data_IF_559869307620
#
_entry.id   IF_559869307620
#
_cell.length_a   1.000
_cell.length_b   1.000
_cell.length_c   1.000
_cell.angle_alpha   90.00
_cell.angle_beta   90.00
_cell.angle_gamma   90.00
#
_symmetry.space_group_name_H-M   'P 1'
#
loop_
_entity.id
_entity.type
_entity.pdbx_description
1 polymer ?
#
# COMPACT_ATOMS: atom_id res chain seq x y z
N UNK A 1 21.32 30.23 13.20
CA UNK A 1 20.87 29.46 11.93
C UNK A 1 21.12 28.43 11.22
N UNK A 2 21.06 27.21 11.73
CA UNK A 2 22.16 25.76 11.81
C UNK A 2 21.88 24.52 12.78
N UNK A 3 21.05 25.08 13.50
CA UNK A 3 20.45 23.58 13.89
C UNK A 3 19.14 22.99 13.66
N UNK A 4 17.99 23.14 12.75
CA UNK A 4 16.53 23.09 12.78
C UNK A 4 16.83 21.76 11.54
N UNK A 5 17.48 21.48 10.62
CA UNK A 5 17.93 20.73 9.35
C UNK A 5 17.78 19.43 9.45
N UNK A 6 18.13 19.16 10.43
CA UNK A 6 18.50 17.79 10.73
C UNK A 6 17.48 16.60 11.35
N UNK A 7 16.43 17.05 11.49
CA UNK A 7 15.40 16.10 12.04
C UNK A 7 13.87 15.33 11.34
N UNK A 8 14.42 15.85 9.55
CA UNK A 8 13.14 15.61 8.72
C UNK A 8 13.54 14.03 8.54
N UNK A 9 12.22 13.21 9.13
CA UNK A 9 12.47 11.72 8.45
C UNK A 9 12.08 11.85 7.13
N UNK A 10 11.43 10.32 6.33
CA UNK A 10 11.01 10.34 4.98
C UNK A 10 10.02 11.38 4.63
N UNK A 11 10.61 12.24 3.56
CA UNK A 11 9.29 12.88 2.87
C UNK A 11 8.60 12.07 1.83
N UNK A 12 7.20 12.41 2.12
CA UNK A 12 6.27 11.62 1.04
C UNK A 12 6.04 12.76 -0.16
N UNK A 13 6.40 12.27 -1.02
CA UNK A 13 5.92 12.78 -2.31
C UNK A 13 4.42 13.66 -2.67
N UNK A 14 4.58 15.00 -2.30
CA UNK A 14 3.61 15.88 -2.50
C UNK A 14 3.00 15.87 -4.25
N UNK A 15 2.05 15.45 -4.95
CA UNK A 15 1.41 15.35 -5.76
C UNK A 15 0.32 16.77 -6.29
N UNK A 16 1.31 17.73 -6.92
CA UNK A 16 0.53 18.86 -7.47
C UNK A 16 -0.99 18.63 -7.96
N UNK A 17 -2.27 18.89 -7.86
CA UNK A 17 -3.33 18.48 -8.73
C UNK A 17 -3.59 19.97 -9.63
N UNK A 18 -3.14 19.64 -10.78
CA UNK A 18 -3.12 20.76 -11.80
C UNK A 18 -5.06 20.55 -12.33
N UNK A 19 -5.50 21.84 -12.26
CA UNK A 19 -6.61 21.81 -12.99
C UNK A 19 -6.69 22.27 -14.47
N UNK A 20 -6.90 21.22 -15.17
CA UNK A 20 -7.94 21.97 -16.41
C UNK A 20 -8.60 20.63 -17.15
N UNK A 21 -9.99 21.16 -17.40
CA UNK A 21 -10.71 21.10 -18.17
C UNK A 21 -9.93 20.54 -19.74
N UNK A 22 -10.55 20.01 -21.04
CA UNK A 22 -10.07 20.08 -22.11
C UNK A 22 -12.39 20.00 -22.25
N UNK A 23 -12.46 20.78 -23.20
CA UNK A 23 -13.73 20.91 -24.13
C UNK A 23 -13.77 19.60 -25.21
N UNK A 24 -14.75 18.81 -25.05
CA UNK A 24 -15.13 17.95 -25.92
C UNK A 24 -15.83 18.07 -27.15
N UNK A 25 -15.39 17.36 -28.61
CA UNK A 25 -15.92 17.34 -29.59
C UNK A 25 -17.18 16.48 -29.48
N UNK A 26 -18.07 17.27 -30.82
CA UNK A 26 -20.37 16.70 -31.25
C UNK A 26 -19.54 15.91 -32.24
N UNK A 27 -20.38 14.43 -31.78
CA UNK A 27 -20.09 13.47 -33.38
C UNK A 27 -21.12 12.35 -32.65
N UNK A 28 -22.31 12.12 -33.59
CA UNK A 28 -23.14 11.62 -33.92
C UNK A 28 -23.32 10.12 -33.62
N UNK A 29 -23.94 9.59 -33.55
CA UNK A 29 -24.69 8.06 -33.34
C UNK A 29 -24.44 6.98 -34.18
N UNK A 30 -24.02 5.99 -34.43
CA UNK A 30 -24.17 4.99 -35.31
C UNK A 30 -24.30 3.83 -34.30
N UNK A 31 -25.17 2.82 -34.20
CA UNK A 31 -25.53 1.57 -33.51
C UNK A 31 -24.72 0.75 -34.51
N UNK A 32 -23.90 0.14 -33.08
CA UNK A 32 -23.00 -1.01 -33.68
C UNK A 32 -22.27 -1.46 -32.22
N UNK A 33 -22.46 -2.87 -32.14
CA UNK A 33 -21.97 -3.11 -30.66
C UNK A 33 -20.21 -2.79 -31.03
N UNK A 34 -19.43 -2.50 -29.92
CA UNK A 34 -18.22 -1.79 -29.82
C UNK A 34 -17.36 -3.06 -29.69
N UNK A 35 -16.32 -3.54 -30.74
CA UNK A 35 -15.30 -4.24 -31.33
C UNK A 35 -14.33 -4.01 -29.64
N UNK A 36 -14.44 -4.30 -29.04
CA UNK A 36 -13.28 -3.97 -27.53
C UNK A 36 -11.95 -3.67 -28.54
N UNK A 37 -11.16 -3.55 -29.44
CA UNK A 37 -10.47 -2.97 -29.68
C UNK A 37 -10.58 -0.94 -29.83
N UNK A 38 -11.79 -0.63 -30.00
CA UNK A 38 -11.67 0.68 -29.86
C UNK A 38 -12.02 1.51 -28.77
N UNK A 39 -11.55 0.62 -27.74
CA UNK A 39 -11.09 1.25 -26.22
C UNK A 39 -10.04 1.59 -25.76
N UNK A 40 -9.69 3.48 -25.79
CA UNK A 40 -8.08 3.46 -25.97
C UNK A 40 -7.04 2.96 -24.80
N UNK A 41 -7.42 2.06 -24.00
CA UNK A 41 -6.26 1.83 -23.41
C UNK A 41 -6.62 0.03 -23.00
N UNK A 42 -7.40 -0.43 -23.78
CA UNK A 42 -7.04 -2.06 -24.19
C UNK A 42 -6.85 -2.97 -25.21
N UNK A 43 -6.76 -2.22 -26.23
CA UNK A 43 -6.83 -2.33 -27.57
C UNK A 43 -5.47 -3.13 -27.95
N UNK A 44 -4.13 -2.39 -27.05
CA UNK A 44 -2.96 -2.88 -27.11
C UNK A 44 -2.79 -3.55 -26.15
N UNK A 45 -3.26 -4.45 -25.37
CA UNK A 45 -2.48 -5.54 -24.41
C UNK A 45 -2.66 -6.35 -24.91
N UNK A 46 -3.41 -6.92 -26.20
CA UNK A 46 -3.56 -8.03 -26.61
C UNK A 46 -3.41 -8.19 -28.53
N UNK A 47 -2.75 -7.20 -28.83
CA UNK A 47 -1.98 -7.28 -29.77
C UNK A 47 -0.82 -7.32 -29.67
N UNK A 48 -0.62 -8.89 -30.53
CA UNK A 48 1.15 -9.46 -30.67
C UNK A 48 1.82 -8.08 -31.17
N UNK A 49 2.39 -6.94 -30.68
CA UNK A 49 3.36 -6.35 -31.23
C UNK A 49 4.66 -6.39 -31.11
N UNK A 50 5.33 -6.46 -32.95
CA UNK A 50 6.60 -6.27 -33.05
C UNK A 50 7.16 -5.83 -31.80
N UNK A 51 8.45 -6.47 -31.05
CA UNK A 51 9.10 -5.99 -30.55
C UNK A 51 10.20 -4.57 -30.96
N UNK A 52 10.29 -4.12 -32.06
CA UNK A 52 10.84 -3.18 -32.77
C UNK A 52 9.81 -1.83 -32.43
N UNK A 53 8.55 -2.21 -32.61
CA UNK A 53 7.39 -0.85 -32.93
C UNK A 53 6.75 -0.63 -31.30
N UNK A 54 7.37 -1.52 -30.51
CA UNK A 54 6.59 -1.49 -29.05
C UNK A 54 6.76 -0.07 -28.43
N UNK A 55 5.38 0.94 -27.72
CA UNK A 55 6.07 2.08 -27.23
C UNK A 55 7.01 1.73 -26.09
N UNK A 56 7.79 3.24 -25.78
CA UNK A 56 9.00 2.50 -24.83
C UNK A 56 8.36 2.82 -23.54
N UNK A 57 6.86 3.49 -22.87
CA UNK A 57 6.05 2.64 -22.00
C UNK A 57 5.81 1.26 -21.67
N UNK A 58 5.48 0.98 -23.20
CA UNK A 58 5.17 -1.01 -23.11
C UNK A 58 6.43 -1.83 -22.60
N UNK A 59 7.48 -1.32 -23.39
CA UNK A 59 8.54 -2.15 -22.92
C UNK A 59 9.42 -1.83 -21.45
N UNK A 60 8.59 -0.83 -20.89
CA UNK A 60 9.02 -0.31 -19.41
C UNK A 60 8.02 -1.46 -18.88
N UNK A 61 6.92 -1.51 -19.25
CA UNK A 61 6.29 -2.36 -17.87
C UNK A 61 6.25 -3.90 -18.24
N UNK A 62 6.92 -4.16 -19.47
CA UNK A 62 7.11 -5.60 -19.73
C UNK A 62 8.25 -6.00 -18.93
N UNK A 63 9.24 -4.97 -18.88
CA UNK A 63 10.36 -5.18 -17.97
C UNK A 63 10.10 -5.08 -16.68
N UNK A 64 9.16 -4.58 -16.09
CA UNK A 64 9.13 -4.05 -14.44
C UNK A 64 8.18 -5.85 -14.21
N UNK A 65 7.36 -5.93 -14.96
CA UNK A 65 6.80 -7.65 -14.80
C UNK A 65 7.59 -8.57 -15.01
N UNK A 66 8.41 -8.35 -15.45
CA UNK A 66 9.61 -9.97 -15.60
C UNK A 66 10.56 -9.94 -15.12
N UNK A 67 11.23 -8.67 -13.93
CA UNK A 67 11.45 -8.65 -12.82
C UNK A 67 10.62 -9.18 -11.64
N UNK A 68 9.94 -8.53 -11.56
CA UNK A 68 8.34 -9.32 -10.68
C UNK A 68 8.52 -10.72 -10.35
N UNK A 69 8.77 -11.26 -11.77
CA UNK A 69 8.34 -13.01 -11.71
C UNK A 69 9.67 -13.38 -11.40
N UNK A 70 10.98 -12.72 -12.02
CA UNK A 70 12.29 -12.90 -11.27
C UNK A 70 12.30 -13.48 -9.81
N UNK A 71 12.24 -11.96 -9.69
CA UNK A 71 12.40 -12.18 -8.05
C UNK A 71 11.12 -12.81 -7.14
N UNK A 72 9.91 -13.43 -7.74
CA UNK A 72 9.22 -14.12 -7.17
C UNK A 72 9.43 -15.76 -7.33
N UNK A 73 10.30 -16.66 -8.72
CA UNK A 73 10.81 -17.46 -9.15
C UNK A 73 12.44 -17.67 -8.03
N UNK A 74 13.07 -16.49 -7.90
CA UNK A 74 13.95 -16.72 -6.75
C UNK A 74 13.78 -16.94 -5.17
N UNK A 75 12.56 -16.40 -4.71
CA UNK A 75 11.98 -16.67 -3.82
C UNK A 75 11.11 -17.81 -3.29
N UNK A 76 10.19 -18.25 -4.31
CA UNK A 76 10.01 -19.81 -4.22
C UNK A 76 10.22 -20.87 -4.81
N UNK A 77 10.69 -20.66 -5.79
CA UNK A 77 11.76 -22.22 -6.66
C UNK A 77 12.35 -22.96 -5.51
N UNK A 78 11.56 -24.16 -5.65
CA UNK A 78 12.23 -25.38 -4.99
C UNK A 78 12.60 -26.82 -6.33
N UNK A 79 13.76 -26.81 -5.49
CA UNK A 79 14.18 -26.74 -5.04
C UNK A 79 15.52 -25.52 -5.18
N UNK A 80 15.45 -24.90 -3.92
CA UNK A 80 16.50 -23.45 -3.94
C UNK A 80 17.52 -23.50 -4.95
N UNK A 81 17.86 -22.06 -5.31
CA UNK A 81 19.27 -21.56 -5.91
C UNK A 81 20.07 -22.54 -5.03
N UNK A 82 21.27 -22.89 -4.88
CA UNK A 82 22.08 -23.36 -3.89
C UNK A 82 23.62 -23.72 -5.06
N UNK A 83 23.84 -23.56 -6.36
CA UNK A 83 24.89 -23.83 -7.06
C UNK A 83 25.62 -22.52 -7.63
N UNK A 84 26.84 -21.66 -7.73
CA UNK A 84 27.44 -20.85 -8.34
C UNK A 84 26.83 -20.64 -9.62
N UNK A 85 26.93 -21.81 -10.24
CA UNK A 85 26.18 -21.78 -11.94
C UNK A 85 25.07 -22.07 -11.97
N UNK A 86 24.22 -21.82 -11.06
CA UNK A 86 22.48 -21.91 -11.44
C UNK A 86 22.13 -20.27 -11.11
N UNK A 87 21.66 -19.55 -12.31
CA UNK A 87 21.09 -18.19 -12.33
C UNK A 87 19.91 -18.05 -12.97
N UNK A 88 19.39 -16.96 -12.71
CA UNK A 88 18.27 -16.65 -13.63
C UNK A 88 18.62 -15.11 -12.95
N UNK A 89 17.66 -14.07 -14.57
CA UNK A 89 18.00 -13.13 -14.91
C UNK A 89 16.92 -12.58 -15.69
N UNK A 90 16.49 -11.42 -16.02
CA UNK A 90 15.56 -10.69 -16.92
C UNK A 90 16.52 -9.65 -17.90
N UNK A 91 16.01 -10.04 -18.75
CA UNK A 91 16.38 -9.18 -19.99
C UNK A 91 16.25 -7.43 -19.74
N UNK A 92 16.40 -6.81 -20.52
CA UNK A 92 15.82 -5.24 -20.98
C UNK A 92 14.88 -5.40 -22.02
N UNK A 93 14.72 -6.48 -22.52
CA UNK A 93 13.41 -6.69 -23.92
C UNK A 93 12.57 -7.72 -23.27
N UNK A 94 12.64 -7.77 -21.99
CA UNK A 94 11.27 -8.61 -20.94
C UNK A 94 11.21 -9.74 -21.24
N UNK A 95 12.42 -10.50 -21.38
CA UNK A 95 12.84 -11.88 -21.42
C UNK A 95 13.28 -12.50 -19.96
N UNK A 96 12.85 -13.88 -19.28
CA UNK A 96 13.07 -14.13 -18.41
C UNK A 96 14.53 -15.25 -19.05
N UNK A 97 15.95 -15.13 -18.29
CA UNK A 97 16.94 -16.74 -18.29
C UNK A 97 17.02 -17.10 -17.07
N UNK A 98 17.12 -18.42 -17.36
CA UNK A 98 17.02 -19.30 -16.18
C UNK A 98 17.96 -20.68 -16.46
N UNK A 99 19.04 -20.73 -15.65
CA UNK A 99 20.09 -22.00 -15.59
C UNK A 99 19.76 -22.63 -14.08
N UNK A 100 19.26 -23.72 -14.20
CA UNK A 100 18.67 -25.13 -13.32
C UNK A 100 19.21 -25.98 -13.64
N UNK A 101 18.76 -26.99 -12.32
CA UNK A 101 18.53 -28.43 -12.11
C UNK A 101 17.23 -28.30 -13.42
N UNK A 102 17.31 -29.87 -13.29
CA UNK A 102 16.01 -30.38 -13.88
C UNK A 102 14.25 -30.17 -12.92
N UNK A 103 14.47 -30.36 -11.98
CA UNK A 103 13.73 -30.00 -10.81
C UNK A 103 13.22 -28.72 -10.89
N UNK A 104 14.11 -27.61 -10.66
CA UNK A 104 14.04 -26.12 -10.68
C UNK A 104 13.23 -25.98 -12.27
N UNK A 105 13.48 -26.45 -13.51
CA UNK A 105 13.07 -26.46 -14.61
C UNK A 105 12.24 -26.95 -14.61
N UNK A 106 11.35 -28.03 -14.10
CA UNK A 106 10.21 -28.21 -13.75
C UNK A 106 9.16 -27.48 -13.05
N UNK A 107 9.48 -27.49 -11.98
CA UNK A 107 8.84 -26.08 -11.03
C UNK A 107 8.85 -24.71 -11.64
N UNK A 108 9.10 -24.34 -12.58
CA UNK A 108 9.36 -23.15 -13.14
C UNK A 108 8.55 -23.16 -14.69
N UNK A 109 8.46 -24.16 -15.12
CA UNK A 109 7.00 -24.71 -16.18
C UNK A 109 5.89 -24.62 -15.63
N UNK A 110 5.58 -25.23 -14.23
CA UNK A 110 4.66 -25.10 -13.99
C UNK A 110 4.30 -24.12 -13.06
N UNK A 111 4.89 -23.67 -12.83
CA UNK A 111 4.20 -21.50 -12.19
C UNK A 111 4.31 -21.24 -12.84
N UNK A 112 4.66 -20.93 -14.55
CA UNK A 112 4.54 -19.89 -15.42
C UNK A 112 3.45 -20.44 -16.20
N UNK A 113 3.22 -21.63 -16.03
CA UNK A 113 1.75 -22.31 -16.76
C UNK A 113 0.64 -21.85 -15.70
N UNK A 114 0.65 -22.26 -14.51
CA UNK A 114 -0.34 -21.89 -13.53
C UNK A 114 -0.44 -20.38 -13.85
N UNK A 115 0.53 -19.34 -13.67
CA UNK A 115 0.33 -17.93 -13.80
C UNK A 115 -0.10 -17.58 -15.22
N UNK A 116 0.18 -18.06 -16.12
CA UNK A 116 -0.89 -18.14 -17.29
C UNK A 116 -2.98 -18.60 -17.01
N UNK A 117 -2.40 -19.56 -16.64
CA UNK A 117 -3.66 -20.89 -16.92
C UNK A 117 -4.73 -19.72 -15.26
N UNK A 118 -3.91 -18.57 -14.76
CA UNK A 118 -4.93 -18.55 -13.53
C UNK A 118 -6.04 -17.20 -13.99
N UNK A 119 -7.42 -17.61 -13.74
CA UNK A 119 -8.37 -16.99 -14.18
C UNK A 119 -8.70 -16.08 -13.07
N UNK A 120 -8.36 -16.16 -11.72
CA UNK A 120 -9.19 -15.97 -10.19
C UNK A 120 -8.83 -14.34 -10.11
N UNK A 121 -9.35 -13.87 -9.21
CA UNK A 121 -8.58 -12.43 -8.67
C UNK A 121 -8.49 -13.01 -7.35
N UNK A 122 -7.57 -12.05 -6.70
CA UNK A 122 -7.23 -12.58 -5.33
C UNK A 122 -8.01 -11.03 -4.44
N UNK A 123 -8.69 -11.77 -3.73
CA UNK A 123 -9.21 -10.65 -2.57
C UNK A 123 -8.45 -10.86 -1.69
N UNK A 124 -8.17 -9.53 -0.81
CA UNK A 124 -7.34 -9.72 0.54
C UNK A 124 -8.30 -8.58 1.75
N UNK A 125 -8.51 -9.60 2.67
CA UNK A 125 -8.96 -8.56 4.06
C UNK A 125 -7.98 -8.11 4.95
N UNK A 126 -7.81 -7.07 5.14
CA UNK A 126 -7.10 -6.63 6.51
C UNK A 126 -7.83 -5.61 7.54
N UNK A 127 -8.32 -6.74 8.39
CA UNK A 127 -8.84 -5.93 9.92
C UNK A 127 -7.60 -5.50 10.59
N UNK A 128 -7.69 -4.05 10.97
CA UNK A 128 -6.74 -3.91 11.95
C UNK A 128 -7.39 -3.54 13.25
N UNK A 129 -6.91 -4.02 14.09
CA UNK A 129 -6.89 -3.98 15.78
C UNK A 129 -5.98 -3.96 16.30
N UNK A 130 -6.48 -2.82 17.15
CA UNK A 130 -5.60 -2.33 18.44
C UNK A 130 -6.24 -3.02 20.10
N UNK A 131 -4.64 -3.40 20.18
CA UNK A 131 -5.01 -4.30 21.41
C UNK A 131 -3.63 -4.10 22.59
N UNK A 132 -3.95 -3.91 23.77
CA UNK A 132 -3.09 -3.63 24.62
C UNK A 132 -1.91 -4.38 24.88
N UNK A 133 -0.50 -4.21 25.22
CA UNK A 133 0.27 -5.27 25.09
C UNK A 133 0.36 -6.10 25.98
N UNK A 134 -0.19 -5.98 27.32
CA UNK A 134 -0.56 -7.34 28.59
C UNK A 134 -1.86 -8.57 27.78
N UNK A 135 -2.92 -7.76 26.83
CA UNK A 135 -3.86 -8.66 26.59
C UNK A 135 -3.22 -9.56 25.53
N UNK A 136 -2.17 -9.13 24.42
CA UNK A 136 -1.53 -10.48 23.60
C UNK A 136 -1.35 -11.80 24.10
N UNK A 137 -0.56 -11.88 25.37
CA UNK A 137 -0.09 -12.38 25.76
C UNK A 137 -1.15 -13.59 26.38
N UNK A 138 -2.37 -12.70 27.11
CA UNK A 138 -3.33 -13.63 27.49
C UNK A 138 -4.24 -14.60 26.36
N UNK A 139 -4.34 -13.67 25.52
CA UNK A 139 -4.72 -14.18 24.17
C UNK A 139 -3.68 -15.80 23.39
N UNK A 140 -2.31 -15.49 23.71
CA UNK A 140 -1.60 -16.79 23.44
C UNK A 140 -1.14 -15.80 22.06
N UNK A 141 -1.20 -14.76 21.98
CA UNK A 141 -0.17 -14.62 20.33
C UNK A 141 0.93 -13.40 20.93
N UNK A 142 1.50 -14.05 20.46
CA UNK A 142 3.07 -14.00 21.20
C UNK A 142 4.02 -13.00 19.87
N UNK A 143 3.70 -13.33 18.42
CA UNK A 143 4.17 -12.93 17.18
C UNK A 143 2.94 -12.99 16.33
N UNK A 144 3.92 -13.30 15.16
CA UNK A 144 3.23 -13.59 13.90
C UNK A 144 2.99 -14.76 13.63
N UNK A 145 1.37 -15.12 13.08
CA UNK A 145 1.20 -16.58 13.27
C UNK A 145 0.20 -16.83 11.62
N UNK A 146 0.27 -18.19 11.03
CA UNK A 146 -0.83 -18.36 10.38
C UNK A 146 -1.66 -19.28 10.16
N UNK A 147 -2.87 -19.12 10.32
CA UNK A 147 -4.10 -20.00 10.64
C UNK A 147 -4.41 -20.61 8.46
N UNK A 148 -4.07 -21.67 8.95
CA UNK A 148 -4.31 -22.28 7.36
C UNK A 148 -5.70 -22.41 7.34
N UNK A 149 -6.53 -22.92 8.82
CA UNK A 149 -8.05 -23.23 8.25
C UNK A 149 -8.76 -21.73 8.52
N UNK A 150 -9.86 -21.13 7.57
CA UNK A 150 -10.88 -20.59 7.76
C UNK A 150 -11.62 -20.51 9.04
N UNK A 151 -11.74 -21.44 9.75
CA UNK A 151 -12.95 -21.88 11.01
C UNK A 151 -11.99 -21.64 12.19
N UNK A 152 -11.09 -21.01 12.06
CA UNK A 152 -9.99 -20.93 13.93
C UNK A 152 -10.22 -19.23 13.45
N UNK A 153 -10.48 -18.82 12.31
CA UNK A 153 -10.54 -17.43 12.60
C UNK A 153 -11.61 -16.76 13.04
N UNK A 154 -13.22 -17.07 12.74
CA UNK A 154 -14.34 -16.54 14.00
C UNK A 154 -14.00 -16.58 15.26
N UNK A 155 -13.46 -17.57 15.68
CA UNK A 155 -12.98 -17.92 17.52
C UNK A 155 -11.82 -17.16 17.48
N UNK A 156 -10.91 -16.57 16.84
CA UNK A 156 -9.92 -15.50 17.43
C UNK A 156 -11.02 -14.40 17.00
N UNK A 157 -11.49 -14.02 16.46
CA UNK A 157 -12.01 -12.72 16.60
C UNK A 157 -13.12 -12.39 17.47
N UNK A 158 -13.69 -13.75 17.78
CA UNK A 158 -14.63 -13.62 19.14
C UNK A 158 -14.05 -13.03 20.33
N UNK A 159 -12.86 -14.01 20.32
CA UNK A 159 -11.80 -13.84 21.44
C UNK A 159 -11.38 -12.50 22.00
N UNK A 160 -11.10 -11.54 20.69
CA UNK A 160 -10.34 -10.19 20.60
C UNK A 160 -11.62 -9.60 20.55
N UNK A 161 -12.51 -9.99 20.63
CA UNK A 161 -13.89 -9.00 20.69
C UNK A 161 -14.12 -9.14 22.25
N UNK A 162 -14.33 -10.15 22.62
CA UNK A 162 -14.69 -10.27 24.29
C UNK A 162 -13.47 -9.56 25.00
N UNK A 163 -12.18 -9.30 24.45
CA UNK A 163 -11.14 -8.90 25.59
C UNK A 163 -11.42 -7.43 25.60
N UNK A 164 -11.14 -6.97 26.63
CA UNK A 164 -11.63 -5.39 27.50
C UNK A 164 -10.41 -4.49 26.85
N UNK A 165 -10.90 -3.47 26.22
CA UNK A 165 -9.77 -2.54 25.75
C UNK A 165 -9.41 -2.42 24.75
N UNK A 166 -9.91 -4.00 24.22
CA UNK A 166 -9.71 -4.08 22.27
C UNK A 166 -10.43 -2.98 21.34
N UNK A 167 -9.62 -2.39 20.25
CA UNK A 167 -10.24 -1.59 19.78
C UNK A 167 -10.25 -1.98 17.98
N UNK A 168 -11.42 -2.34 17.56
CA UNK A 168 -11.79 -2.83 16.32
C UNK A 168 -11.78 -1.44 15.45
N UNK A 169 -10.74 -1.08 14.09
CA UNK A 169 -10.73 0.17 13.60
C UNK A 169 -11.47 0.39 12.35
N UNK A 170 -10.92 -0.63 11.30
CA UNK A 170 -11.16 -0.48 9.78
C UNK A 170 -10.70 -2.42 9.57
N UNK A 171 -11.83 -2.93 8.79
CA UNK A 171 -11.54 -4.36 7.91
C UNK A 171 -11.47 -3.57 6.32
N UNK A 172 -10.51 -2.72 5.70
CA UNK A 172 -10.31 -3.27 4.41
C UNK A 172 -10.16 -4.00 3.49
N UNK A 173 -11.09 -4.07 2.27
CA UNK A 173 -10.95 -5.16 1.16
C UNK A 173 -10.47 -5.00 -0.09
N UNK A 174 -9.58 -5.52 -0.58
CA UNK A 174 -9.39 -5.17 -1.77
C UNK A 174 -9.03 -6.53 -3.01
N UNK A 175 -9.56 -6.09 -3.81
CA UNK A 175 -9.38 -7.18 -4.83
C UNK A 175 -8.40 -7.19 -5.80
N UNK A 176 -7.59 -7.67 -5.94
CA UNK A 176 -5.71 -7.78 -7.11
C UNK A 176 -5.96 -8.70 -7.68
N UNK A 177 -5.38 -8.10 -9.15
CA UNK A 177 -5.31 -8.99 -10.27
C UNK A 177 -3.87 -9.63 -9.90
N UNK A 178 -3.46 -10.94 -10.17
CA UNK A 178 -2.06 -11.23 -10.14
C UNK A 178 -0.89 -10.68 -11.00
N UNK A 179 -0.03 -10.60 -9.85
CA UNK A 179 1.04 -10.07 -10.33
C UNK A 179 0.97 -8.34 -10.43
N UNK A 180 -0.52 -7.61 -9.80
CA UNK A 180 -0.70 -6.10 -10.07
C UNK A 180 -0.63 -5.99 -8.57
N UNK A 181 -0.41 -4.75 -8.75
CA UNK A 181 -0.64 -3.62 -7.06
C UNK A 181 -1.73 -3.38 -6.77
N UNK A 182 -2.20 -3.22 -5.73
CA UNK A 182 -3.49 -2.19 -5.67
C UNK A 182 -3.37 -1.86 -3.90
N UNK A 183 -3.61 -0.80 -3.99
CA UNK A 183 -3.68 -0.37 -2.44
C UNK A 183 -5.15 0.62 -2.24
N UNK A 184 -5.81 0.63 -1.35
CA UNK A 184 -6.05 1.15 0.08
C UNK A 184 -6.06 1.99 1.11
N UNK A 185 -6.96 3.17 1.15
CA UNK A 185 -6.19 3.83 2.26
C UNK A 185 -8.03 4.64 3.35
N UNK A 186 -7.92 4.52 3.87
CA UNK A 186 -8.96 4.74 4.99
C UNK A 186 -8.24 5.95 5.96
N UNK A 187 -8.61 7.35 5.40
CA UNK A 187 -7.83 8.39 5.84
C UNK A 187 -8.58 9.44 7.02
N UNK A 188 -8.72 10.30 7.71
CA UNK A 188 -8.76 11.55 8.17
C UNK A 188 -7.76 11.88 7.72
N UNK A 189 -8.47 13.59 7.15
CA UNK A 189 -8.20 14.93 7.32
C UNK A 189 -7.90 15.78 8.14
N UNK A 190 -6.88 16.26 9.02
CA UNK A 190 -6.96 17.28 10.05
C UNK A 190 -5.98 18.23 10.00
N UNK A 191 -6.87 19.78 9.40
CA UNK A 191 -6.42 20.91 9.46
C UNK A 191 -6.19 21.63 10.93
N UNK A 192 -4.61 22.23 10.62
CA UNK A 192 -4.81 23.16 11.90
C UNK A 192 -3.92 24.29 11.17
N UNK A 193 -3.48 25.67 12.16
CA UNK A 193 -2.50 26.40 12.00
C UNK A 193 -1.17 25.94 12.16
N UNK A 194 -0.46 25.78 11.30
CA UNK A 194 0.81 25.69 11.12
C UNK A 194 1.63 26.40 11.35
N UNK A 195 1.70 27.78 10.98
CA UNK A 195 2.29 29.33 11.10
C UNK A 195 0.96 30.44 10.45
N UNK A 196 1.48 31.47 10.79
CA UNK A 196 0.98 32.57 10.52
C UNK A 196 1.85 33.75 10.16
N UNK A 197 1.30 34.54 8.75
CA UNK A 197 2.12 35.49 8.18
C UNK A 197 1.10 37.12 8.16
N UNK A 198 2.17 37.63 7.89
CA UNK A 198 2.03 39.45 8.32
C UNK A 198 1.80 40.10 6.99
N UNK A 199 0.34 40.16 6.25
CA UNK A 199 -0.12 40.78 4.83
C UNK A 199 -0.61 42.55 5.64
N UNK A 200 -0.31 43.26 4.48
CA UNK A 200 -0.35 44.51 4.61
C UNK A 200 -1.71 45.33 3.73
N UNK A 201 -2.82 45.51 4.14
CA UNK A 201 -3.99 45.62 3.16
C UNK A 201 -4.22 47.30 2.85
N UNK A 202 -4.62 47.04 1.82
CA UNK A 202 -5.23 48.36 1.54
C UNK A 202 -6.64 48.67 1.35
N UNK A 203 -7.22 49.79 1.53
CA UNK A 203 -6.67 51.10 2.00
C UNK A 203 -6.23 51.22 3.30
N UNK A 204 -5.14 52.18 3.59
CA UNK A 204 -4.98 52.32 5.12
C UNK A 204 -3.56 51.63 5.46
N UNK A 205 -2.63 50.70 4.61
CA UNK A 205 -1.69 50.02 5.16
C UNK A 205 -1.33 49.43 6.60
N UNK A 206 -2.60 48.82 6.65
CA UNK A 206 -3.12 48.12 8.12
C UNK A 206 -2.51 46.71 7.97
N UNK A 207 -1.78 45.84 8.88
CA UNK A 207 -1.21 44.75 9.30
C UNK A 207 -1.92 43.72 9.87
N UNK A 208 -2.50 42.55 8.81
CA UNK A 208 -3.91 41.36 9.39
C UNK A 208 -2.72 40.27 9.32
N UNK A 209 -2.89 39.84 10.62
CA UNK A 209 -2.04 38.43 10.66
C UNK A 209 -3.12 37.18 10.36
N UNK A 210 -2.60 36.67 9.20
CA UNK A 210 -3.09 35.59 8.25
C UNK A 210 -2.91 34.27 8.81
N UNK A 211 -3.51 32.90 8.95
CA UNK A 211 -2.97 32.00 9.47
C UNK A 211 -2.61 31.13 8.37
N UNK A 212 -1.40 30.55 8.31
CA UNK A 212 -1.38 29.56 7.26
C UNK A 212 -2.07 28.05 7.98
N UNK A 213 -2.42 27.61 6.97
CA UNK A 213 -3.56 26.45 7.07
C UNK A 213 -2.81 25.19 6.70
N UNK A 214 -2.20 24.14 7.45
CA UNK A 214 -1.39 22.86 6.98
C UNK A 214 -2.70 21.82 6.99
N UNK A 215 -2.22 20.84 6.21
CA UNK A 215 -3.53 19.69 6.29
C UNK A 215 -2.14 18.24 6.76
N UNK A 216 -3.33 17.86 7.59
CA UNK A 216 -2.21 16.42 8.44
C UNK A 216 -3.38 15.26 7.56
N UNK A 217 -2.84 14.09 7.16
CA UNK A 217 -3.43 13.09 6.70
C UNK A 217 -3.38 12.10 7.85
N UNK A 218 -4.06 11.55 8.66
CA UNK A 218 -3.95 10.39 9.28
C UNK A 218 -4.91 8.95 9.16
N UNK A 219 -4.98 7.84 9.53
CA UNK A 219 -5.78 6.35 9.48
C UNK A 219 -4.99 5.39 9.03
N UNK A 220 -5.39 4.73 8.12
CA UNK A 220 -4.82 3.39 7.90
C UNK A 220 -4.64 3.80 6.12
N UNK A 221 -3.93 2.75 5.81
CA UNK A 221 -3.57 2.51 4.97
C UNK A 221 -3.03 0.96 4.53
N UNK A 222 -3.25 0.22 3.50
CA UNK A 222 -3.27 -1.18 2.60
C UNK A 222 -2.27 -1.11 1.74
N UNK A 223 -1.82 -1.29 1.50
CA UNK A 223 -1.08 -2.10 -0.04
C UNK A 223 -0.65 -3.61 -0.08
N UNK A 224 -1.06 -3.88 -1.57
CA UNK A 224 -0.76 -5.64 -1.41
C UNK A 224 -0.51 -5.61 -2.86
N UNK A 225 0.14 -7.19 -3.34
CA UNK A 225 0.66 -7.67 -4.59
C UNK A 225 0.16 -9.21 -4.39
N UNK A 226 -0.37 -9.71 -4.64
CA UNK A 226 -1.03 -11.04 -4.75
C UNK A 226 -0.06 -12.19 -6.25
N UNK A 227 0.74 -13.27 -5.86
CA UNK A 227 1.44 -14.10 -7.04
C UNK A 227 0.41 -15.13 -6.68
N UNK A 228 -0.18 -16.09 -7.71
CA UNK A 228 -0.66 -17.67 -7.16
C UNK A 228 1.16 -18.60 -7.38
N UNK A 229 0.84 -19.44 -6.88
CA UNK A 229 1.72 -20.05 -7.11
C UNK A 229 0.99 -21.64 -7.01
N UNK A 230 2.01 -22.66 -7.58
CA UNK A 230 1.72 -23.51 -7.61
C UNK A 230 0.86 -24.47 -6.47
N UNK A 231 -0.08 -25.43 -6.11
CA UNK A 231 -0.77 -25.85 -5.10
C UNK A 231 -1.56 -25.36 -4.38
N UNK A 232 -2.18 -24.60 -4.79
CA UNK A 232 -3.52 -23.27 -4.65
C UNK A 232 -2.61 -22.33 -3.49
N UNK A 233 -1.47 -22.19 -3.68
CA UNK A 233 -0.72 -20.93 -2.66
C UNK A 233 -0.85 -19.87 -3.28
N UNK A 234 -1.08 -18.87 -2.58
CA UNK A 234 -0.48 -17.14 -2.53
C UNK A 234 0.57 -16.23 -2.29
N UNK A 235 1.30 -16.04 -2.92
CA UNK A 235 2.71 -15.19 -2.26
C UNK A 235 2.09 -14.05 -1.96
N UNK A 236 1.82 -13.34 -1.01
CA UNK A 236 0.94 -11.92 -0.93
C UNK A 236 2.55 -10.95 -0.18
N UNK A 237 2.79 -10.13 -1.51
CA UNK A 237 3.31 -9.25 -0.47
C UNK A 237 2.40 -7.55 -0.26
N UNK A 238 2.51 -7.42 0.93
CA UNK A 238 1.87 -7.07 2.24
C UNK A 238 2.75 -5.84 2.69
N UNK A 239 2.22 -4.48 2.73
CA UNK A 239 2.50 -3.05 3.57
C UNK A 239 1.40 -2.82 3.82
N UNK A 240 0.90 -2.83 5.34
CA UNK A 240 0.30 -2.08 6.48
C UNK A 240 0.46 -1.04 7.08
N UNK A 241 0.04 -0.34 7.35
CA UNK A 241 0.23 1.12 7.88
C UNK A 241 -1.09 1.58 9.14
N UNK A 242 -1.06 1.99 10.27
CA UNK A 242 -1.28 2.82 10.80
C UNK A 242 -0.68 4.45 11.39
N UNK A 243 -1.38 5.62 11.32
CA UNK A 243 -0.98 6.80 11.40
C UNK A 243 -1.87 7.24 12.21
N UNK A 244 -1.50 7.77 13.61
CA UNK A 244 -2.64 8.70 14.90
C UNK A 244 -2.31 9.23 15.37
N UNK A 245 -2.78 10.70 14.91
CA UNK A 245 -2.80 11.85 15.56
C UNK A 245 -2.62 12.18 17.31
N UNK A 246 -1.69 12.40 17.66
CA UNK A 246 -1.88 12.33 19.62
C UNK A 246 -3.52 13.26 19.85
N UNK A 247 -3.85 13.27 20.77
CA UNK A 247 -5.22 14.03 20.88
C UNK A 247 -4.79 14.52 22.14
N UNK A 248 -5.49 15.59 23.21
CA UNK A 248 -5.69 17.03 22.05
C UNK A 248 -4.22 17.79 21.72
N UNK A 249 -4.83 18.30 20.69
CA UNK A 249 -3.69 19.21 19.76
C UNK A 249 -2.88 19.97 20.76
N UNK A 250 -1.94 19.92 20.97
CA UNK A 250 -1.27 21.33 22.01
C UNK A 250 -0.99 22.76 21.54
N UNK A 251 -1.60 23.60 21.62
CA UNK A 251 -0.98 24.80 20.81
C UNK A 251 0.08 25.22 21.67
N UNK A 252 1.02 25.80 20.35
CA UNK A 252 2.09 26.32 20.92
C UNK A 252 2.29 28.02 20.93
N UNK A 253 2.92 28.76 21.37
CA UNK A 253 2.72 30.19 21.45
C UNK A 253 3.86 30.62 20.83
N UNK A 254 4.33 30.92 19.53
CA UNK A 254 4.93 31.76 18.84
C UNK A 254 4.90 33.19 19.11
N UNK A 255 5.66 33.86 19.08
CA UNK A 255 6.19 36.16 18.62
C UNK A 255 6.26 35.95 17.24
N UNK A 256 5.38 36.60 16.96
CA UNK A 256 5.39 37.10 15.70
C UNK A 256 5.41 38.91 15.22
N UNK A 257 6.44 39.26 14.63
CA UNK A 257 7.48 40.29 14.77
C UNK A 257 6.15 41.19 13.47
N UNK A 258 5.49 42.73 13.80
CA UNK A 258 4.87 43.27 13.22
C UNK A 258 5.13 44.64 13.15
N UNK A 259 5.09 45.82 12.27
CA UNK A 259 5.74 47.30 12.31
C UNK A 259 4.88 47.72 13.98
N UNK A 260 3.83 46.74 14.74
CA UNK A 260 3.58 47.97 15.57
C UNK A 260 4.11 46.65 16.81
N UNK A 261 4.88 46.01 16.69
CA UNK A 261 5.79 45.75 18.20
C UNK A 261 5.43 43.65 17.69
N UNK A 262 5.84 43.24 18.75
CA UNK A 262 5.60 41.57 19.07
C UNK A 262 4.03 41.31 19.16
N UNK A 263 3.43 40.58 18.74
CA UNK A 263 2.30 39.75 18.71
C UNK A 263 2.31 38.17 18.66
N UNK A 264 1.87 37.23 20.12
CA UNK A 264 1.95 36.45 20.18
C UNK A 264 0.89 35.32 19.60
N UNK A 265 1.19 34.72 18.93
CA UNK A 265 0.29 33.86 17.82
C UNK A 265 0.39 32.21 18.43
N UNK A 266 -0.86 31.31 18.31
CA UNK A 266 -1.02 30.01 18.37
C UNK A 266 -0.89 29.44 17.21
N UNK A 267 0.14 28.74 16.97
CA UNK A 267 0.23 27.46 15.93
C UNK A 267 -0.32 26.39 16.63
N UNK A 268 -0.33 25.27 15.78
CA UNK A 268 -0.25 23.31 16.35
C UNK A 268 0.67 22.79 16.00
N UNK A 269 1.39 22.15 16.87
CA UNK A 269 2.36 20.93 16.29
C UNK A 269 2.01 19.75 16.62
N UNK A 270 1.45 19.12 15.55
CA UNK A 270 0.83 17.82 15.54
C UNK A 270 1.87 16.41 16.03
N UNK A 271 1.57 15.71 16.47
CA UNK A 271 2.20 14.86 17.10
C UNK A 271 1.43 12.91 16.37
N UNK A 272 2.22 12.27 15.52
CA UNK A 272 1.92 11.58 15.16
C UNK A 272 2.57 9.93 14.79
N UNK A 273 1.84 9.44 15.67
CA UNK A 273 2.46 7.73 16.14
C UNK A 273 2.25 7.20 14.75
N UNK A 274 3.16 6.36 14.24
CA UNK A 274 2.98 5.79 13.10
C UNK A 274 3.39 4.06 13.54
N UNK A 275 2.72 3.04 12.67
CA UNK A 275 2.74 1.82 12.91
C UNK A 275 2.73 1.26 11.67
N UNK A 276 3.73 0.51 11.20
CA UNK A 276 3.96 -0.01 9.51
C UNK A 276 4.19 -1.68 9.96
N UNK A 277 4.01 -2.07 8.96
CA UNK A 277 4.06 -3.51 9.08
C UNK A 277 4.70 -4.07 7.43
N UNK A 278 5.62 -4.30 6.37
CA UNK A 278 5.85 -4.52 5.34
C UNK A 278 6.52 -6.19 5.50
N UNK A 279 6.03 -7.02 4.95
CA UNK A 279 6.10 -8.54 4.66
C UNK A 279 6.14 -9.27 3.62
N UNK A 280 6.30 -10.43 3.46
CA UNK A 280 5.66 -11.81 2.45
C UNK A 280 5.15 -12.85 3.44
N UNK A 281 3.93 -13.26 2.81
CA UNK A 281 3.11 -14.04 3.20
C UNK A 281 2.75 -15.26 1.89
N UNK A 282 3.36 -16.32 2.76
CA UNK A 282 2.65 -17.87 1.97
C UNK A 282 1.70 -18.32 2.60
N UNK A 283 0.47 -17.86 2.09
CA UNK A 283 -1.30 -18.56 2.45
C UNK A 283 -1.25 -19.63 1.57
N UNK A 284 -2.19 -20.91 2.01
CA UNK A 284 -2.99 -21.28 0.95
C UNK A 284 -4.56 -20.34 1.21
N UNK A 285 -5.36 -20.91 -0.13
CA UNK A 285 -6.15 -20.05 -0.45
C UNK A 285 -7.75 -20.11 0.62
N UNK A 286 -7.76 -19.07 1.22
CA UNK A 286 -8.97 -19.40 2.60
C UNK A 286 -8.26 -19.04 3.76
N UNK A 287 -7.30 -19.15 3.94
CA UNK A 287 -6.43 -19.28 5.23
C UNK A 287 -6.05 -17.46 5.26
N UNK A 288 -5.49 -17.72 6.57
CA UNK A 288 -5.55 -15.84 7.09
C UNK A 288 -4.24 -16.01 8.09
N UNK A 289 -3.48 -14.86 8.30
CA UNK A 289 -2.38 -14.55 8.87
C UNK A 289 -2.59 -13.52 10.05
N UNK A 290 -1.95 -13.44 10.77
CA UNK A 290 -2.36 -13.11 12.32
C UNK A 290 -0.99 -11.92 12.26
N UNK A 291 -0.47 -10.86 12.08
CA UNK A 291 0.61 -10.18 12.08
C UNK A 291 0.57 -9.07 13.43
N UNK A 292 1.71 -9.12 14.04
CA UNK A 292 2.27 -8.08 15.27
C UNK A 292 2.70 -7.11 14.88
N UNK A 293 2.31 -6.27 15.17
CA UNK A 293 3.23 -4.60 14.87
C UNK A 293 3.78 -4.55 16.20
N UNK A 294 5.10 -4.18 16.79
CA UNK A 294 5.27 -3.46 17.99
C UNK A 294 5.52 -2.51 17.85
N UNK A 295 5.09 -1.70 18.05
CA UNK A 295 5.15 -0.03 18.36
C UNK A 295 6.74 0.53 18.91
N UNK A 296 7.25 1.26 17.86
CA UNK A 296 8.20 2.17 18.45
C UNK A 296 8.01 3.05 19.39
N UNK A 297 6.98 3.41 19.81
CA UNK A 297 6.56 4.52 21.45
C UNK A 297 5.03 4.21 21.61
N UNK A 298 4.21 3.45 21.64
CA UNK A 298 2.68 3.52 22.29
C UNK A 298 3.16 1.99 23.05
N UNK A 299 1.73 1.94 24.31
CA UNK A 299 1.99 0.41 24.79
C UNK A 299 0.94 -0.28 24.10
N UNK A 300 0.03 0.17 23.08
CA UNK A 300 -0.80 -0.13 22.33
C UNK A 300 0.41 -0.82 21.29
N UNK A 301 -0.67 -2.29 21.10
CA UNK A 301 0.36 -3.12 19.38
C UNK A 301 -0.82 -2.99 18.95
N UNK A 302 -0.35 -2.68 17.31
CA UNK A 302 -1.55 -3.36 16.23
C UNK A 302 -1.61 -4.52 15.73
N UNK A 303 -2.61 -5.04 15.84
CA UNK A 303 -2.87 -6.39 15.59
C UNK A 303 -3.50 -6.32 13.92
N UNK A 304 -3.37 -6.96 13.32
CA UNK A 304 -3.34 -7.17 11.56
C UNK A 304 -3.98 -8.50 11.24
N UNK A 305 -5.08 -8.60 10.95
CA UNK A 305 -5.82 -9.91 10.13
C UNK A 305 -6.21 -10.00 9.40
N UNK A 306 -5.04 -10.83 8.39
CA UNK A 306 -5.29 -10.78 7.07
C UNK A 306 -6.12 -12.20 6.59
N UNK A 307 -6.67 -12.12 5.63
CA UNK A 307 -7.26 -13.03 5.20
C UNK A 307 -7.55 -13.06 4.07
N UNK A 308 -6.65 -14.06 3.10
CA UNK A 308 -6.78 -13.83 1.41
C UNK A 308 -7.68 -15.10 1.09
N UNK A 309 -8.03 -14.79 -0.10
CA UNK A 309 -9.14 -15.94 -0.95
C UNK A 309 -9.16 -15.70 -2.37
N UNK A 310 -9.04 -16.74 -3.15
CA UNK A 310 -9.77 -16.62 -4.52
C UNK A 310 -10.51 -16.19 -4.87
N UNK A 311 -11.13 -14.95 -5.73
CA UNK A 311 -12.68 -15.24 -6.14
C UNK A 311 -12.65 -15.27 -7.40
N UNK A 312 -13.73 -15.33 -8.80
CA UNK A 312 -13.95 -15.76 -9.65
C UNK A 312 -14.09 -14.09 -10.41
N UNK A 313 -13.70 -14.16 -11.50
CA UNK A 313 -13.29 -12.74 -12.46
C UNK A 313 -14.94 -12.75 -12.75
N UNK A 314 -15.60 -11.74 -12.59
CA UNK A 314 -16.99 -11.99 -12.75
C UNK A 314 -16.92 -10.78 -13.95
#
# INVERSE_FOLDING_TARGET
>A
MSDLAERMGPEFPARKIGTSRPVGPKGTAERGVPVLADIPLLGSLFTNSDPKTASPEHATQVAAGTRLIESTVRRHLTPQISDPHQSIGSTQAGSLVFNGTRAQHEWLKEFLTHLRSYDKLVEVEARFVRVPGERLKELGIEGNSVFPKPEDVPTLLEALKQTPKVEFMSAPRVVVLPLQRASISVLDQVRYVGDWRVETVEPGAQEVLVPEIEELETGLALDVRAVPLPGEKLALTLEAQEARLARPLVPFTEKLKTKKGEVEVAIALPDVAIQRVQTELLLQDGSTAVLVVDPSSSKDRLVIVVTVRSVAAK
#
